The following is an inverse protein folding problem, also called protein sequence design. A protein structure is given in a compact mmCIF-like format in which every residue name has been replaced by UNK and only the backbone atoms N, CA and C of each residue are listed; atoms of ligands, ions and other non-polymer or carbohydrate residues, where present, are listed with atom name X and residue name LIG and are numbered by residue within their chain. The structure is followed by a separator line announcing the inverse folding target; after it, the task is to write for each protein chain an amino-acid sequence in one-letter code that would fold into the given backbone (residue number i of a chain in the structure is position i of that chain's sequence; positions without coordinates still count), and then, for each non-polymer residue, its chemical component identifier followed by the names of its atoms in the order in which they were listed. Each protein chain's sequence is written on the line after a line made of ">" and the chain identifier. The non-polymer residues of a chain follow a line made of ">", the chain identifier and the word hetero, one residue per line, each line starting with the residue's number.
data_IF_297144852663
#
_entry.id   IF_297144852663
#
_cell.length_a   1.000
_cell.length_b   1.000
_cell.length_c   1.000
_cell.angle_alpha   90.00
_cell.angle_beta   90.00
_cell.angle_gamma   90.00
#
_symmetry.space_group_name_H-M   'P 1'
#
loop_
_entity.id
_entity.type
_entity.pdbx_description
1 polymer ?
#
# COMPACT_ATOMS: atom_id res chain seq x y z
N UNK A 1 42.79 15.49 12.99
CA UNK A 1 41.17 15.05 12.70
C UNK A 1 40.60 16.69 13.05
N UNK A 2 39.68 17.05 12.34
CA UNK A 2 39.07 18.42 12.45
C UNK A 2 37.79 17.91 13.93
N UNK A 3 37.25 18.63 14.78
CA UNK A 3 36.42 18.30 15.07
C UNK A 3 35.04 18.78 14.10
N UNK A 4 33.89 17.79 14.21
CA UNK A 4 32.57 18.10 13.25
C UNK A 4 31.83 19.14 14.60
N UNK A 5 31.55 20.72 13.87
CA UNK A 5 30.95 21.31 14.24
C UNK A 5 29.11 20.59 14.75
N UNK A 6 28.38 20.65 15.85
CA UNK A 6 27.32 20.12 15.46
C UNK A 6 26.40 21.29 14.78
N UNK A 7 25.32 20.67 14.10
CA UNK A 7 24.95 20.69 13.09
C UNK A 7 23.31 21.05 13.39
N UNK A 8 23.00 22.46 13.86
CA UNK A 8 21.68 23.14 14.44
C UNK A 8 20.21 22.54 13.07
N UNK A 9 19.58 21.88 13.36
CA UNK A 9 18.71 20.86 12.71
C UNK A 9 17.62 22.27 13.34
N UNK A 10 16.67 22.74 12.17
CA UNK A 10 15.56 23.43 12.47
C UNK A 10 14.03 22.34 12.35
N UNK A 11 13.63 22.30 13.75
CA UNK A 11 12.79 21.42 13.90
C UNK A 11 11.37 22.01 13.02
N UNK A 12 10.53 21.18 12.80
CA UNK A 12 9.32 21.57 12.23
C UNK A 12 8.08 22.03 13.22
N UNK A 13 7.60 23.48 12.40
CA UNK A 13 6.06 24.02 13.26
C UNK A 13 5.48 22.97 14.10
N UNK A 14 4.53 23.90 14.85
CA UNK A 14 3.71 23.10 14.81
C UNK A 14 2.56 22.97 13.67
N UNK A 15 2.30 23.88 12.74
CA UNK A 15 1.35 23.24 11.73
C UNK A 15 2.25 22.79 10.54
N UNK A 16 3.54 22.51 10.70
CA UNK A 16 4.00 21.14 9.64
C UNK A 16 3.87 20.08 10.26
N UNK A 17 3.94 19.66 11.59
CA UNK A 17 3.75 18.85 12.20
C UNK A 17 2.09 17.74 12.20
N UNK A 18 1.22 18.55 12.22
CA UNK A 18 -0.04 18.95 12.05
C UNK A 18 -0.81 18.45 10.85
N UNK A 19 -0.05 19.30 9.78
CA UNK A 19 -0.06 18.77 8.62
C UNK A 19 0.39 17.20 8.18
N UNK A 20 1.60 16.61 8.49
CA UNK A 20 2.23 15.81 8.21
C UNK A 20 1.26 14.62 8.92
N UNK A 21 0.76 14.69 10.25
CA UNK A 21 0.01 13.75 10.86
C UNK A 21 -1.77 13.63 10.34
N UNK A 22 -1.99 14.73 9.64
CA UNK A 22 -3.58 14.73 8.64
C UNK A 22 -3.33 13.84 7.25
N UNK A 23 -1.87 14.13 6.68
CA UNK A 23 -1.72 13.18 5.85
C UNK A 23 -1.27 11.65 5.95
N UNK A 24 -0.64 11.56 6.63
CA UNK A 24 -0.55 10.38 7.03
C UNK A 24 -1.87 9.24 7.33
N UNK A 25 -2.77 10.20 8.30
CA UNK A 25 -4.08 9.69 8.55
C UNK A 25 -4.88 9.22 7.38
N UNK A 26 -4.95 10.43 6.57
CA UNK A 26 -5.75 10.20 5.24
C UNK A 26 -5.05 8.92 4.18
N UNK A 27 -3.75 9.01 4.14
CA UNK A 27 -2.97 7.46 3.33
C UNK A 27 -3.66 6.57 4.01
N UNK A 28 -3.67 6.12 5.53
CA UNK A 28 -3.88 5.32 6.05
C UNK A 28 -5.55 4.52 5.81
N UNK A 29 -6.39 6.07 5.72
CA UNK A 29 -8.10 5.82 5.56
C UNK A 29 -7.97 4.90 4.11
N UNK A 30 -7.69 5.64 2.99
CA UNK A 30 -7.40 5.45 1.57
C UNK A 30 -6.84 3.57 1.73
N UNK A 31 -6.01 3.07 2.20
CA UNK A 31 -5.09 2.20 2.25
C UNK A 31 -6.12 1.19 2.59
N UNK A 32 -7.30 1.19 3.84
CA UNK A 32 -7.92 0.88 4.46
C UNK A 32 -9.49 0.11 3.73
N UNK A 33 -9.26 1.25 2.58
CA UNK A 33 -10.64 1.37 2.11
C UNK A 33 -10.98 0.86 0.53
N UNK A 34 -9.92 0.92 -0.15
CA UNK A 34 -9.11 0.56 -1.31
C UNK A 34 -9.17 -1.14 -1.33
N UNK A 35 -8.34 -1.24 -0.11
CA UNK A 35 -8.40 -2.68 0.03
C UNK A 35 -9.73 -3.56 0.58
N UNK A 36 -10.39 -3.40 1.24
CA UNK A 36 -11.86 -3.59 1.57
C UNK A 36 -12.58 -3.88 0.13
N UNK A 37 -12.36 -2.97 -0.51
CA UNK A 37 -13.49 -2.86 -2.03
C UNK A 37 -13.10 -3.91 -2.79
N UNK A 38 -11.50 -3.94 -2.53
CA UNK A 38 -10.95 -5.32 -4.07
C UNK A 38 -11.22 -6.38 -3.47
N UNK A 39 -11.09 -6.59 -2.00
CA UNK A 39 -11.54 -8.28 -1.56
C UNK A 39 -12.52 -8.36 -1.68
N UNK A 40 -14.16 -7.27 -1.53
CA UNK A 40 -14.87 -7.57 -2.03
C UNK A 40 -15.37 -7.36 -3.53
N UNK A 41 -14.97 -7.07 -4.38
CA UNK A 41 -15.16 -7.16 -6.01
C UNK A 41 -14.30 -8.54 -6.44
N UNK A 42 -13.32 -8.73 -5.77
CA UNK A 42 -12.50 -9.79 -6.75
C UNK A 42 -12.62 -10.99 -5.91
N UNK A 43 -13.02 -11.13 -4.46
CA UNK A 43 -12.92 -12.09 -3.47
C UNK A 43 -11.40 -12.25 -2.92
N UNK A 44 -11.70 -13.96 -2.13
CA UNK A 44 -10.32 -13.79 -1.65
C UNK A 44 -9.66 -15.34 -2.13
N UNK A 45 -9.46 -14.38 -3.32
CA UNK A 45 -8.66 -15.46 -4.28
C UNK A 45 -7.23 -14.54 -4.97
N UNK A 46 -5.93 -15.45 -5.15
CA UNK A 46 -5.43 -14.90 -5.73
C UNK A 46 -5.60 -15.19 -7.19
N UNK A 47 -5.14 -14.07 -8.16
CA UNK A 47 -5.84 -14.07 -9.65
C UNK A 47 -4.72 -13.99 -9.95
N UNK A 48 -3.67 -14.76 -9.36
CA UNK A 48 -1.73 -15.03 -10.30
C UNK A 48 -2.24 -17.13 -10.43
N UNK A 49 -2.69 -17.62 -8.79
CA UNK A 49 -2.23 -18.89 -8.32
C UNK A 49 -3.34 -19.88 -8.09
N UNK A 50 -4.29 -18.79 -8.24
CA UNK A 50 -5.51 -19.36 -8.06
C UNK A 50 -5.75 -20.01 -6.54
N UNK A 51 -5.19 -19.57 -5.44
CA UNK A 51 -5.06 -19.88 -4.32
C UNK A 51 -6.24 -19.68 -3.48
N UNK A 52 -7.20 -20.04 -3.28
CA UNK A 52 -8.08 -19.52 -2.09
C UNK A 52 -7.64 -19.01 -0.94
N UNK A 53 -8.22 -18.35 -0.30
CA UNK A 53 -8.38 -17.56 0.85
C UNK A 53 -9.65 -17.70 2.08
N UNK A 54 -9.01 -17.58 2.92
CA UNK A 54 -10.63 -17.34 4.15
C UNK A 54 -10.41 -15.91 4.73
N UNK A 55 -11.26 -16.05 5.74
CA UNK A 55 -11.06 -14.83 6.86
C UNK A 55 -9.89 -15.09 7.74
N UNK A 56 -9.68 -16.00 8.16
CA UNK A 56 -8.47 -16.59 9.01
C UNK A 56 -7.19 -15.78 8.24
N UNK A 57 -7.30 -16.41 7.11
CA UNK A 57 -6.06 -16.29 6.11
C UNK A 57 -5.80 -15.04 5.10
N UNK A 58 -6.66 -13.67 5.14
CA UNK A 58 -6.87 -13.57 4.49
C UNK A 58 -6.12 -12.31 4.47
N UNK A 59 -5.31 -11.95 5.53
CA UNK A 59 -3.95 -10.80 6.02
C UNK A 59 -2.95 -11.28 4.66
N UNK A 60 -2.66 -12.52 4.16
CA UNK A 60 -1.82 -12.94 3.04
C UNK A 60 -2.01 -12.96 1.84
N UNK A 61 -3.42 -12.35 1.59
CA UNK A 61 -3.44 -11.68 0.18
C UNK A 61 -3.46 -10.18 0.21
N UNK A 62 -2.80 -9.33 -0.78
CA UNK A 62 -2.88 -8.09 -1.13
C UNK A 62 -3.32 -7.48 -2.27
N UNK A 63 -3.25 -6.66 -2.30
CA UNK A 63 -3.68 -5.66 -3.40
C UNK A 63 -2.51 -5.04 -3.94
N UNK A 64 -2.39 -5.79 -5.45
CA UNK A 64 -1.50 -5.11 -5.89
C UNK A 64 -2.02 -4.38 -7.52
N UNK A 65 -1.35 -3.16 -7.39
CA UNK A 65 -1.63 -1.66 -8.63
C UNK A 65 -0.99 -1.95 -9.80
N UNK A 66 -1.29 -2.45 -10.79
CA UNK A 66 -1.47 -2.82 -12.16
C UNK A 66 -0.38 -1.69 -12.62
N UNK A 67 -0.38 -0.49 -12.63
CA UNK A 67 0.03 0.83 -12.89
C UNK A 67 1.35 1.19 -11.94
N UNK A 68 1.54 0.33 -11.18
CA UNK A 68 2.64 0.61 -9.99
C UNK A 68 2.17 1.92 -8.94
N UNK A 69 0.84 2.82 -9.26
CA UNK A 69 0.51 3.72 -8.64
C UNK A 69 -0.52 3.42 -7.64
N UNK A 70 -0.08 3.32 -6.07
CA UNK A 70 -0.60 3.33 -4.69
C UNK A 70 -1.89 4.43 -4.77
N UNK A 71 -1.92 5.27 -5.29
CA UNK A 71 -3.06 6.39 -5.26
C UNK A 71 -4.09 6.36 -6.33
N UNK A 72 -4.03 5.55 -7.78
CA UNK A 72 -5.10 5.42 -8.40
C UNK A 72 -5.49 4.04 -8.14
N UNK A 73 -6.65 4.88 -7.64
CA UNK A 73 -7.73 3.93 -6.67
C UNK A 73 -9.52 4.17 -7.41
N UNK A 74 -8.87 3.61 -8.52
CA UNK A 74 -10.62 3.95 -9.46
C UNK A 74 -11.65 3.17 -8.68
N UNK A 75 -12.94 3.23 -8.38
CA UNK A 75 -14.01 3.18 -7.72
C UNK A 75 -14.33 1.73 -8.28
N UNK A 76 -14.11 1.28 -9.67
CA UNK A 76 -14.65 0.19 -10.37
C UNK A 76 -13.58 -1.21 -10.19
N UNK A 77 -12.16 -0.68 -9.28
CA UNK A 77 -11.68 -1.79 -9.06
C UNK A 77 -10.51 -1.53 -10.32
N UNK A 78 -10.30 -1.68 -11.18
CA UNK A 78 -10.00 -1.90 -12.52
C UNK A 78 -8.55 -1.41 -12.98
N UNK A 79 -7.59 -0.88 -11.72
CA UNK A 79 -6.15 -0.55 -11.41
C UNK A 79 -6.05 -1.92 -10.24
N UNK A 80 -6.17 -2.95 -9.99
CA UNK A 80 -5.84 -3.46 -8.65
C UNK A 80 -6.56 -5.11 -9.29
N UNK A 81 -5.60 -5.45 -8.17
CA UNK A 81 -5.27 -6.90 -8.09
C UNK A 81 -5.26 -7.76 -7.07
N UNK A 82 -5.81 -8.90 -6.62
CA UNK A 82 -5.67 -9.25 -5.42
C UNK A 82 -4.38 -10.68 -5.75
N UNK A 83 -3.12 -10.36 -5.35
CA UNK A 83 -2.58 -11.44 -5.17
C UNK A 83 -1.96 -12.14 -3.69
N UNK A 84 -1.74 -13.57 -3.87
CA UNK A 84 -1.10 -13.93 -2.44
C UNK A 84 0.42 -13.14 -2.32
N UNK A 85 1.16 -12.78 -1.18
CA UNK A 85 2.20 -12.50 -1.25
C UNK A 85 3.61 -12.85 -1.66
N UNK A 86 3.42 -14.27 -2.27
CA UNK A 86 4.11 -14.87 -3.06
C UNK A 86 4.20 -14.43 -4.83
N UNK A 87 2.96 -14.66 -5.26
CA UNK A 87 2.79 -13.55 -6.23
C UNK A 87 2.98 -11.87 -6.59
N UNK A 88 2.40 -11.14 -5.26
CA UNK A 88 2.99 -10.27 -5.41
C UNK A 88 4.19 -10.13 -5.46
N UNK A 89 4.94 -10.51 -4.61
CA UNK A 89 6.36 -10.57 -4.72
C UNK A 89 7.73 -10.94 -6.27
N UNK A 90 7.08 -11.86 -6.85
CA UNK A 90 7.32 -12.26 -8.21
C UNK A 90 6.94 -11.68 -9.16
N UNK A 91 5.42 -10.73 -9.24
CA UNK A 91 5.52 -9.82 -9.66
C UNK A 91 6.24 -8.47 -9.94
N UNK A 92 6.35 -7.34 -8.85
CA UNK A 92 7.42 -6.90 -8.40
C UNK A 92 8.78 -6.88 -8.69
N UNK A 93 9.13 -8.23 -8.47
CA UNK A 93 10.37 -8.82 -8.84
C UNK A 93 10.82 -8.82 -10.52
N UNK A 94 9.23 -8.78 -11.41
CA UNK A 94 9.85 -8.90 -12.65
C UNK A 94 9.66 -7.55 -13.57
N UNK A 95 9.50 -6.69 -12.58
CA UNK A 95 9.14 -4.97 -12.75
C UNK A 95 7.77 -5.31 -13.52
N UNK A 96 7.16 -6.32 -13.58
CA UNK A 96 5.01 -6.02 -13.78
C UNK A 96 5.14 -5.40 -12.76
N UNK A 97 5.32 -3.91 -12.31
CA UNK A 97 4.72 -2.89 -11.55
C UNK A 97 3.51 -3.25 -11.21
#
# INVERSE_FOLDING_TARGET
>A
MRPRRPASVKLPTEAEMAAKLRGMRAEMDDNSNYRQKSLRMYGLICARCAREFDASNANLLTVHHRDGNHHNNPPDGSNWENLCNHCHDDVHARGEL
#
